data_IF_740369774364
#
_entry.id   IF_740369774364
#
_cell.length_a   1.000
_cell.length_b   1.000
_cell.length_c   1.000
_cell.angle_alpha   90.00
_cell.angle_beta   90.00
_cell.angle_gamma   90.00
#
_symmetry.space_group_name_H-M   'P 1'
#
loop_
_entity.id
_entity.type
_entity.pdbx_description
1 polymer ?
#
# COMPACT_ATOMS: atom_id res chain seq x y z
N UNK A 1 -28.52 -20.01 -15.97
CA UNK A 1 -28.31 -20.21 -17.03
C UNK A 1 -27.15 -20.69 -17.57
N UNK A 2 -27.60 -22.11 -18.57
CA UNK A 2 -26.32 -22.73 -18.85
C UNK A 2 -25.76 -22.37 -20.39
N UNK A 3 -24.78 -21.45 -20.29
CA UNK A 3 -23.74 -21.32 -21.66
C UNK A 3 -23.25 -22.19 -21.45
N UNK A 4 -23.26 -22.99 -23.17
CA UNK A 4 -22.73 -24.10 -23.50
C UNK A 4 -22.49 -25.46 -23.21
N UNK A 5 -24.31 -25.94 -22.63
CA UNK A 5 -24.16 -27.24 -22.13
C UNK A 5 -23.35 -28.11 -21.14
N UNK A 6 -22.46 -26.89 -19.94
CA UNK A 6 -22.04 -27.46 -19.12
C UNK A 6 -22.77 -26.90 -17.81
N UNK A 7 -23.30 -27.97 -17.12
CA UNK A 7 -24.30 -27.47 -15.49
C UNK A 7 -23.52 -26.79 -15.30
N UNK A 8 -23.84 -25.65 -14.83
CA UNK A 8 -23.46 -23.98 -13.68
C UNK A 8 -23.44 -25.07 -12.19
N UNK A 9 -22.39 -24.88 -11.62
CA UNK A 9 -21.86 -25.28 -10.30
C UNK A 9 -21.81 -24.23 -9.86
N UNK A 10 -23.51 -23.90 -8.61
CA UNK A 10 -22.62 -22.30 -7.62
C UNK A 10 -21.59 -22.24 -6.79
N UNK A 11 -20.85 -21.15 -6.92
CA UNK A 11 -20.10 -20.82 -6.01
C UNK A 11 -20.79 -21.01 -4.53
N UNK A 12 -20.01 -21.43 -3.44
CA UNK A 12 -20.15 -21.84 -2.11
C UNK A 12 -18.92 -20.71 -1.68
N UNK A 13 -19.59 -20.04 -0.03
CA UNK A 13 -18.79 -19.33 0.37
C UNK A 13 -17.01 -19.90 1.05
N UNK A 14 -17.07 -21.08 1.01
CA UNK A 14 -16.24 -21.99 1.27
C UNK A 14 -15.24 -22.30 0.35
N UNK A 15 -15.73 -22.24 -0.66
CA UNK A 15 -14.94 -22.20 -2.26
C UNK A 15 -13.98 -20.96 -2.31
N UNK A 16 -14.95 -19.56 -1.99
CA UNK A 16 -13.88 -18.33 -2.19
C UNK A 16 -12.84 -18.48 -1.12
N UNK A 17 -13.30 -19.02 0.33
CA UNK A 17 -12.01 -18.54 1.15
C UNK A 17 -11.02 -19.81 0.87
N UNK A 18 -11.29 -20.88 0.28
CA UNK A 18 -9.75 -21.71 -0.35
C UNK A 18 -9.82 -20.75 -1.76
N UNK A 19 -10.32 -20.70 -2.45
CA UNK A 19 -9.42 -19.71 -3.75
C UNK A 19 -9.08 -18.67 -3.10
N UNK A 20 -9.37 -18.27 -2.01
CA UNK A 20 -7.94 -16.27 -1.88
C UNK A 20 -6.97 -17.23 -0.48
N UNK A 21 -7.26 -18.60 -0.14
CA UNK A 21 -5.91 -18.94 0.09
C UNK A 21 -5.03 -19.37 -0.82
N UNK A 22 -5.76 -20.43 -1.62
CA UNK A 22 -4.70 -20.70 -2.55
C UNK A 22 -3.79 -19.47 -3.37
N UNK A 23 -4.38 -18.58 -3.34
CA UNK A 23 -3.67 -16.91 -3.80
C UNK A 23 -2.28 -16.70 -3.22
N UNK A 24 -2.78 -16.58 -1.71
CA UNK A 24 -2.18 -16.44 -0.68
C UNK A 24 -0.97 -17.07 -0.67
N UNK A 25 -1.27 -18.88 -0.89
CA UNK A 25 0.22 -19.81 -0.82
C UNK A 25 1.33 -19.55 -2.32
N UNK A 26 0.13 -18.89 -3.54
CA UNK A 26 1.10 -19.07 -4.83
C UNK A 26 1.84 -17.11 -4.62
N UNK A 27 1.55 -16.56 -3.86
CA UNK A 27 2.21 -15.05 -3.21
C UNK A 27 4.06 -15.54 -2.40
N UNK A 28 3.83 -16.77 -1.74
CA UNK A 28 4.85 -17.64 -1.14
C UNK A 28 5.53 -18.00 -1.97
N UNK A 29 5.14 -19.37 -2.03
CA UNK A 29 5.91 -20.31 -3.42
C UNK A 29 5.33 -19.81 -5.03
N UNK A 30 6.19 -18.95 -5.71
CA UNK A 30 6.26 -18.13 -6.89
C UNK A 30 6.36 -19.51 -8.26
N UNK A 31 5.64 -19.80 -8.71
CA UNK A 31 6.29 -20.53 -10.14
C UNK A 31 6.18 -19.77 -11.42
N UNK A 32 6.17 -20.26 -12.45
CA UNK A 32 5.92 -19.43 -13.93
C UNK A 32 4.75 -19.03 -14.27
N UNK A 33 3.94 -20.24 -14.08
CA UNK A 33 2.46 -20.06 -14.22
C UNK A 33 1.31 -20.68 -12.95
N UNK A 34 -0.09 -20.14 -12.72
CA UNK A 34 -0.41 -20.86 -12.15
C UNK A 34 -0.87 -22.00 -12.33
N UNK A 35 -0.65 -22.68 -13.34
CA UNK A 35 -1.30 -23.87 -13.99
C UNK A 35 -0.11 -25.27 -12.82
N UNK A 36 1.16 -24.57 -12.89
CA UNK A 36 2.34 -25.26 -12.87
C UNK A 36 1.93 -25.89 -11.27
N UNK A 37 1.26 -24.92 -10.50
CA UNK A 37 1.11 -25.81 -9.18
C UNK A 37 -0.11 -27.31 -8.87
N UNK A 38 -0.53 -27.53 -10.15
CA UNK A 38 -1.44 -28.57 -10.40
C UNK A 38 -0.52 -29.68 -12.00
N UNK A 39 0.53 -29.04 -12.11
CA UNK A 39 1.64 -30.05 -13.10
C UNK A 39 1.47 -31.25 -12.28
N UNK A 40 1.87 -32.19 -13.17
CA UNK A 40 2.09 -33.69 -12.70
C UNK A 40 3.62 -33.90 -12.30
N UNK A 41 4.22 -33.10 -13.31
CA UNK A 41 5.49 -33.03 -12.28
C UNK A 41 6.07 -32.92 -11.14
N UNK A 42 7.11 -33.21 -10.28
CA UNK A 42 7.26 -33.32 -9.36
C UNK A 42 7.79 -32.32 -8.89
N UNK A 43 8.42 -31.05 -9.18
CA UNK A 43 9.53 -30.50 -9.19
C UNK A 43 8.33 -28.95 -9.24
N UNK A 44 7.15 -28.79 -9.68
CA UNK A 44 6.03 -27.97 -9.84
C UNK A 44 5.28 -28.72 -9.22
N UNK A 45 4.90 -29.38 -8.98
CA UNK A 45 3.44 -30.32 -8.24
C UNK A 45 3.43 -29.29 -7.21
N UNK A 46 2.30 -28.80 -6.54
CA UNK A 46 2.25 -28.66 -5.14
C UNK A 46 0.79 -29.30 -4.55
N UNK A 47 1.05 -30.22 -3.64
CA UNK A 47 -0.04 -31.17 -3.71
C UNK A 47 -0.74 -30.55 -2.47
N UNK A 48 -0.76 -29.52 -1.75
CA UNK A 48 -1.55 -28.80 -1.05
C UNK A 48 -2.39 -28.38 -1.72
N UNK A 49 -1.94 -27.69 -2.39
CA UNK A 49 -3.29 -26.79 -3.60
C UNK A 49 -3.95 -27.71 -4.39
N UNK A 50 -3.29 -28.87 -4.97
CA UNK A 50 -3.97 -29.72 -5.91
C UNK A 50 -5.00 -30.69 -5.06
N UNK A 51 -4.88 -30.34 -3.46
CA UNK A 51 -6.04 -31.58 -3.19
C UNK A 51 -6.83 -30.55 -2.40
N UNK A 52 -7.05 -28.87 -2.32
CA UNK A 52 -7.79 -27.99 -2.04
C UNK A 52 -8.89 -27.69 -2.96
N UNK A 53 -8.30 -27.14 -4.05
CA UNK A 53 -9.19 -26.97 -5.48
C UNK A 53 -8.88 -27.27 -6.60
N UNK A 54 -9.34 -28.24 -7.67
CA UNK A 54 -8.96 -28.55 -8.70
C UNK A 54 -8.63 -28.00 -9.64
N UNK A 55 -7.64 -27.99 -10.91
CA UNK A 55 -7.35 -26.71 -11.54
C UNK A 55 -8.76 -25.94 -12.39
N UNK A 56 -9.40 -26.51 -12.91
CA UNK A 56 -10.47 -26.65 -13.53
C UNK A 56 -11.41 -25.78 -12.66
N UNK A 57 -11.51 -26.10 -11.38
CA UNK A 57 -12.51 -24.71 -10.75
C UNK A 57 -11.70 -23.81 -9.86
N UNK A 58 -10.41 -23.73 -9.95
CA UNK A 58 -9.76 -22.72 -9.67
C UNK A 58 -9.73 -21.45 -11.00
N UNK A 59 -9.61 -22.41 -12.42
CA UNK A 59 -9.54 -21.37 -13.09
C UNK A 59 -10.78 -20.90 -13.45
N UNK A 60 -12.49 -21.91 -13.17
CA UNK A 60 -13.53 -21.14 -13.53
C UNK A 60 -13.55 -19.98 -12.29
N UNK A 61 -13.08 -20.08 -11.63
CA UNK A 61 -13.24 -19.02 -10.39
C UNK A 61 -12.39 -17.58 -10.78
N UNK A 62 -11.34 -17.93 -11.29
CA UNK A 62 -10.70 -17.13 -11.43
C UNK A 62 -11.09 -15.86 -12.94
N UNK A 63 -11.57 -16.79 -13.96
CA UNK A 63 -12.12 -16.50 -14.91
C UNK A 63 -13.56 -15.50 -14.58
N UNK A 64 -14.52 -16.36 -13.79
CA UNK A 64 -15.55 -15.67 -13.57
C UNK A 64 -15.59 -14.27 -12.25
N UNK A 65 -14.90 -14.19 -11.59
CA UNK A 65 -14.67 -13.32 -10.10
C UNK A 65 -15.61 -12.06 -10.92
N UNK A 66 -16.11 -11.85 -10.13
CA UNK A 66 -16.82 -10.58 -10.17
C UNK A 66 -17.37 -9.94 -8.80
N UNK A 67 -16.73 -8.73 -8.79
CA UNK A 67 -16.89 -8.13 -7.16
C UNK A 67 -18.32 -6.87 -7.52
N UNK A 68 -19.27 -7.09 -8.05
CA UNK A 68 -19.87 -6.11 -8.46
C UNK A 68 -21.56 -6.85 -8.67
N UNK A 69 -22.54 -6.05 -7.98
CA UNK A 69 -24.04 -6.80 -9.08
C UNK A 69 -24.41 -6.23 -10.24
N UNK A 70 -24.69 -6.76 -11.19
CA UNK A 70 -24.88 -6.15 -12.44
C UNK A 70 -25.96 -5.85 -12.34
N UNK A 71 -27.20 -5.80 -11.53
CA UNK A 71 -28.05 -5.63 -11.44
C UNK A 71 -28.40 -3.92 -11.26
N UNK A 72 -27.67 -3.57 -10.09
CA UNK A 72 -27.04 -2.14 -9.82
C UNK A 72 -25.82 -1.84 -10.52
N UNK A 73 -25.23 -2.72 -11.68
CA UNK A 73 -24.18 -1.67 -12.06
C UNK A 73 -24.91 -0.38 -12.87
N UNK A 74 -24.51 0.78 -13.28
CA UNK A 74 -24.97 1.67 -13.93
C UNK A 74 -24.26 1.65 -15.01
N UNK A 75 -24.67 1.82 -16.37
CA UNK A 75 -24.40 1.79 -17.70
C UNK A 75 -23.09 2.26 -18.04
N UNK A 76 -22.54 1.45 -18.93
CA UNK A 76 -21.18 1.56 -19.22
C UNK A 76 -20.51 2.84 -19.95
N UNK A 77 -19.35 3.56 -19.08
CA UNK A 77 -19.00 4.84 -19.20
C UNK A 77 -20.26 5.50 -18.73
N UNK A 78 -20.96 5.46 -17.40
CA UNK A 78 -21.64 6.49 -16.59
C UNK A 78 -20.84 6.44 -15.18
N UNK A 79 -20.97 7.80 -14.38
CA UNK A 79 -20.12 8.41 -13.62
C UNK A 79 -20.31 7.02 -12.05
N UNK A 80 -21.12 6.00 -12.66
CA UNK A 80 -21.35 5.21 -11.20
C UNK A 80 -21.04 3.95 -10.92
N UNK A 81 -20.70 3.59 -12.54
CA UNK A 81 -19.92 1.77 -12.48
C UNK A 81 -18.82 1.74 -11.37
N UNK A 82 -18.24 2.99 -11.18
CA UNK A 82 -17.03 3.00 -10.19
C UNK A 82 -17.04 3.38 -8.79
N UNK A 83 -18.45 3.76 -8.41
CA UNK A 83 -18.69 3.74 -7.35
C UNK A 83 -19.07 2.63 -6.70
N UNK A 84 -19.50 1.28 -7.20
CA UNK A 84 -19.77 0.47 -6.35
C UNK A 84 -18.87 -0.47 -5.61
N UNK A 85 -17.34 -0.32 -6.35
CA UNK A 85 -16.08 -1.11 -5.80
C UNK A 85 -15.81 0.01 -4.79
N UNK A 86 -15.70 1.37 -4.40
CA UNK A 86 -15.72 2.13 -3.85
C UNK A 86 -16.21 1.85 -2.31
N UNK A 87 -17.29 1.31 -2.88
CA UNK A 87 -18.48 1.04 -1.07
C UNK A 87 -18.45 0.05 -0.48
N UNK A 88 -17.76 -0.91 -0.95
CA UNK A 88 -17.46 -2.33 -0.49
C UNK A 88 -15.83 -1.69 -0.05
N UNK A 89 -15.17 -1.99 -0.20
CA UNK A 89 -13.55 -1.18 0.05
C UNK A 89 -13.51 -0.31 0.72
N UNK A 90 -13.96 0.98 0.92
CA UNK A 90 -13.70 1.95 1.61
C UNK A 90 -15.42 2.66 2.29
N UNK A 91 -15.65 2.62 3.10
CA UNK A 91 -16.63 2.76 3.70
C UNK A 91 -16.24 4.60 4.12
N UNK A 92 -16.37 5.37 3.40
CA UNK A 92 -16.32 7.18 3.15
C UNK A 92 -15.97 7.72 1.94
N UNK A 93 -17.01 8.52 1.89
CA UNK A 93 -17.44 9.19 0.62
C UNK A 93 -16.38 10.07 -0.09
N UNK A 94 -17.04 10.15 -1.74
CA UNK A 94 -16.71 10.96 -2.26
C UNK A 94 -16.14 11.05 -4.05
N UNK A 95 -16.84 11.05 -5.08
CA UNK A 95 -16.10 11.20 -6.14
C UNK A 95 -16.53 10.47 -7.72
N UNK A 96 -17.42 11.35 -9.00
CA UNK A 96 -17.81 10.62 -10.03
C UNK A 96 -16.38 10.53 -10.83
N UNK A 97 -16.44 9.29 -11.22
CA UNK A 97 -15.32 8.95 -12.32
C UNK A 97 -15.87 8.37 -13.62
N UNK A 98 -15.32 8.69 -15.05
CA UNK A 98 -15.65 8.60 -16.30
C UNK A 98 -14.45 7.72 -17.12
N UNK A 99 -15.11 6.45 -17.42
CA UNK A 99 -14.16 5.81 -18.86
C UNK A 99 -12.98 4.52 -18.44
N UNK A 100 -13.25 3.20 -18.70
CA UNK A 100 -12.45 2.22 -18.59
C UNK A 100 -11.53 2.18 -19.34
N UNK A 101 -10.85 2.53 -19.84
CA UNK A 101 -9.53 3.02 -20.73
C UNK A 101 -8.32 3.64 -20.11
N UNK A 102 -8.94 4.71 -18.88
CA UNK A 102 -7.92 5.53 -18.94
C UNK A 102 -7.07 5.66 -17.69
N UNK A 103 -6.74 5.00 -16.80
CA UNK A 103 -6.61 4.83 -15.90
C UNK A 103 -5.08 4.63 -15.28
N UNK A 104 -4.16 3.85 -16.55
CA UNK A 104 -2.79 3.31 -16.37
C UNK A 104 -2.04 4.85 -16.42
N UNK A 105 -1.52 4.78 -15.42
CA UNK A 105 -0.37 6.13 -15.40
C UNK A 105 0.85 6.12 -15.85
N UNK A 106 1.53 6.18 -16.79
CA UNK A 106 3.14 5.97 -17.06
C UNK A 106 4.73 6.87 -16.01
N UNK A 107 4.79 6.19 -15.02
CA UNK A 107 5.80 6.65 -14.24
C UNK A 107 7.21 6.65 -14.76
N UNK A 108 7.83 7.07 -15.44
CA UNK A 108 9.27 7.52 -16.05
C UNK A 108 10.43 7.06 -14.81
N UNK A 109 10.66 7.16 -13.83
CA UNK A 109 11.29 6.96 -12.67
C UNK A 109 10.80 5.96 -11.57
N UNK A 110 9.50 5.35 -12.22
CA UNK A 110 9.13 3.89 -10.91
C UNK A 110 9.72 2.50 -12.15
N UNK A 111 10.14 2.02 -11.08
CA UNK A 111 10.59 0.87 -11.43
C UNK A 111 9.58 -0.03 -12.36
N UNK A 112 8.06 -0.11 -12.18
CA UNK A 112 7.22 0.01 -12.97
C UNK A 112 6.63 0.81 -13.72
N UNK A 113 6.60 1.01 -14.96
CA UNK A 113 6.73 2.58 -15.80
C UNK A 113 5.13 2.49 -16.16
N UNK A 114 4.36 1.36 -16.31
CA UNK A 114 2.99 1.91 -16.42
C UNK A 114 2.47 0.67 -15.20
N UNK A 115 1.40 1.49 -15.00
CA UNK A 115 -0.03 0.67 -14.24
C UNK A 115 -1.31 1.33 -13.25
N UNK A 116 -1.38 1.06 -12.74
CA UNK A 116 -2.85 1.81 -11.43
C UNK A 116 -1.95 2.49 -10.68
N UNK A 117 -2.65 3.45 -10.33
CA UNK A 117 -1.60 4.33 -9.01
C UNK A 117 -2.83 4.38 -7.77
N UNK A 118 -2.51 4.13 -6.50
CA UNK A 118 -3.22 4.02 -5.83
C UNK A 118 -2.29 5.37 -4.24
N UNK A 119 -3.02 6.32 -4.05
CA UNK A 119 -2.53 7.02 -3.22
C UNK A 119 -3.28 6.51 -1.65
N UNK A 120 -2.08 6.42 -0.49
CA UNK A 120 -2.29 5.84 0.83
C UNK A 120 -1.67 6.92 1.47
N UNK A 121 -2.13 6.56 2.99
CA UNK A 121 -1.39 7.01 4.27
C UNK A 121 -1.57 5.97 5.11
N UNK A 122 -0.19 6.02 5.62
CA UNK A 122 0.13 4.91 6.28
C UNK A 122 0.67 5.17 7.76
N UNK A 123 0.43 4.59 8.67
CA UNK A 123 1.07 4.66 9.64
C UNK A 123 2.86 4.22 9.71
N UNK A 124 3.42 5.05 10.81
CA UNK A 124 4.98 4.52 11.25
C UNK A 124 5.23 3.24 11.03
N UNK A 125 4.25 2.69 11.21
CA UNK A 125 4.52 0.99 11.25
C UNK A 125 4.51 0.31 9.77
N UNK A 126 4.48 1.04 9.09
CA UNK A 126 3.61 0.48 7.44
C UNK A 126 2.32 -0.08 7.82
N UNK A 127 1.17 0.24 8.17
CA UNK A 127 -0.02 0.15 8.40
C UNK A 127 -0.54 0.72 7.48
N UNK A 128 -1.36 0.81 6.21
CA UNK A 128 -2.22 1.19 5.69
C UNK A 128 -4.10 1.78 6.16
N UNK A 129 -3.64 2.83 6.28
CA UNK A 129 -4.79 3.79 7.26
C UNK A 129 -5.80 3.92 6.44
N UNK A 130 -6.02 4.27 5.21
CA UNK A 130 -6.56 4.64 3.94
C UNK A 130 -6.07 5.05 2.92
N UNK A 131 -6.76 4.89 1.77
CA UNK A 131 -6.47 5.14 0.43
C UNK A 131 -7.53 5.88 -0.54
N UNK A 132 -7.06 6.09 -1.78
CA UNK A 132 -7.56 6.78 -3.10
C UNK A 132 -7.20 5.62 -4.46
N UNK A 133 -7.80 4.91 -4.70
CA UNK A 133 -7.46 5.52 -6.22
C UNK A 133 -7.81 6.04 -7.60
N UNK A 134 -6.44 6.58 -8.02
CA UNK A 134 -6.22 7.37 -8.76
C UNK A 134 -6.75 7.00 -9.88
N UNK A 135 -7.58 8.16 -10.62
CA UNK A 135 -8.69 7.74 -11.94
C UNK A 135 -8.39 8.63 -12.74
N UNK A 136 -7.03 9.33 -12.71
CA UNK A 136 -6.98 10.69 -13.93
C UNK A 136 -7.76 11.49 -13.66
N UNK A 137 -8.17 12.59 -14.87
CA UNK A 137 -9.09 13.71 -15.35
C UNK A 137 -10.54 13.15 -14.60
N UNK A 138 -11.10 13.95 -13.41
CA UNK A 138 -12.45 13.96 -12.99
C UNK A 138 -12.49 15.31 -13.65
N UNK A 139 -13.74 15.14 -14.90
CA UNK A 139 -14.63 16.11 -15.19
C UNK A 139 -13.86 17.06 -16.53
N UNK A 140 -14.20 18.13 -17.08
CA UNK A 140 -13.68 19.35 -17.95
C UNK A 140 -12.85 20.50 -16.88
N UNK A 141 -12.92 20.63 -15.42
CA UNK A 141 -12.12 21.27 -14.97
C UNK A 141 -11.00 20.73 -13.90
N UNK A 142 -9.88 20.89 -14.54
CA UNK A 142 -8.63 20.39 -14.08
C UNK A 142 -8.77 20.99 -12.23
N UNK A 143 -9.27 20.04 -11.45
CA UNK A 143 -9.30 20.48 -10.14
C UNK A 143 -8.09 21.05 -9.84
N UNK A 144 -8.03 22.05 -9.53
CA UNK A 144 -7.29 23.08 -8.87
C UNK A 144 -6.52 22.73 -7.70
N UNK A 145 -5.70 22.04 -7.29
CA UNK A 145 -5.14 21.23 -6.12
C UNK A 145 -5.90 19.84 -5.65
N UNK A 146 -5.24 19.29 -6.61
CA UNK A 146 -5.77 17.70 -6.57
C UNK A 146 -4.97 17.22 -5.74
N UNK A 147 -3.42 17.59 -5.14
CA UNK A 147 -2.73 17.01 -4.03
C UNK A 147 -3.64 17.57 -2.52
N UNK A 148 -3.94 18.62 -2.58
CA UNK A 148 -3.97 18.80 -1.32
C UNK A 148 -5.93 17.96 -1.09
N UNK A 149 -6.35 18.58 -1.99
CA UNK A 149 -7.73 17.47 -1.70
C UNK A 149 -7.72 15.98 -1.12
N UNK A 150 -6.55 15.27 -1.44
CA UNK A 150 -6.30 14.31 -1.23
C UNK A 150 -5.60 14.18 0.36
N UNK A 151 -5.19 14.88 0.72
CA UNK A 151 -4.36 14.79 1.58
C UNK A 151 -5.45 15.69 3.09
N UNK A 152 -6.21 16.04 2.87
CA UNK A 152 -7.33 17.06 3.46
C UNK A 152 -8.42 15.58 3.78
N UNK A 153 -8.57 14.40 2.94
CA UNK A 153 -9.28 13.64 2.70
C UNK A 153 -9.02 12.74 3.79
N UNK A 154 -7.42 12.21 3.62
CA UNK A 154 -6.99 11.29 4.44
C UNK A 154 -7.02 11.90 6.14
N UNK A 155 -6.71 12.76 6.80
CA UNK A 155 -6.79 13.35 7.75
C UNK A 155 -8.06 13.93 8.23
N UNK A 156 -8.70 13.72 7.39
CA UNK A 156 -10.18 13.90 8.36
C UNK A 156 -10.75 13.72 9.28
N UNK A 157 -9.76 12.12 9.82
CA UNK A 157 -9.86 11.69 10.81
C UNK A 157 -8.77 11.84 11.86
N UNK A 158 -7.46 12.28 11.81
CA UNK A 158 -6.80 12.93 12.32
C UNK A 158 -6.66 14.19 12.99
N UNK A 159 -7.83 15.42 12.69
CA UNK A 159 -8.29 16.16 13.04
C UNK A 159 -8.51 16.20 14.95
N UNK A 160 -7.81 17.32 15.29
CA UNK A 160 -7.88 17.91 16.77
C UNK A 160 -7.19 16.51 17.88
N UNK A 161 -6.48 15.91 16.90
CA UNK A 161 -5.67 14.81 17.60
C UNK A 161 -3.69 15.51 17.77
N UNK A 162 -3.00 16.64 17.08
CA UNK A 162 -2.31 16.96 16.96
C UNK A 162 -0.99 15.32 16.08
N UNK A 163 -1.63 15.02 15.76
CA UNK A 163 -0.61 13.79 14.52
C UNK A 163 -0.11 14.67 14.15
N UNK A 164 1.29 13.97 13.41
CA UNK A 164 2.36 14.41 12.55
C UNK A 164 2.41 13.98 11.48
N UNK A 165 1.96 14.52 10.27
CA UNK A 165 1.73 13.85 9.12
C UNK A 165 2.89 14.60 8.00
N UNK A 166 3.71 13.49 6.81
CA UNK A 166 4.54 13.61 6.02
C UNK A 166 4.70 13.18 4.98
N UNK A 167 4.48 14.40 3.54
CA UNK A 167 3.74 14.13 2.20
C UNK A 167 5.23 15.00 1.32
N UNK A 168 5.02 14.34 0.65
CA UNK A 168 6.11 14.80 -1.02
C UNK A 168 5.68 16.04 -1.13
N UNK A 169 6.45 16.32 -2.27
CA UNK A 169 6.40 17.78 -2.49
C UNK A 169 4.86 18.11 -3.86
N UNK A 170 4.48 16.89 -4.14
CA UNK A 170 3.43 16.80 -5.07
C UNK A 170 2.26 16.96 -4.44
N UNK A 171 1.64 16.27 -3.33
CA UNK A 171 0.88 16.93 -1.81
C UNK A 171 0.94 18.13 -1.50
N UNK A 172 2.31 18.71 -1.10
CA UNK A 172 2.41 19.94 -0.32
C UNK A 172 2.22 21.28 -1.04
N UNK A 173 1.36 22.35 -0.05
CA UNK A 173 1.56 23.58 -0.89
C UNK A 173 0.99 24.40 0.64
N UNK A 174 1.59 25.68 0.67
CA UNK A 174 1.33 26.94 1.74
C UNK A 174 -0.57 26.48 2.17
N UNK A 175 -1.54 26.79 1.19
CA UNK A 175 -2.94 26.42 1.51
C UNK A 175 -2.75 25.47 2.66
N UNK A 176 -2.61 24.08 2.36
CA UNK A 176 -3.09 22.91 2.80
C UNK A 176 -2.11 23.01 3.88
N UNK A 177 -0.89 23.54 4.42
CA UNK A 177 -0.31 23.93 5.03
C UNK A 177 -1.18 24.81 7.01
N UNK A 178 -1.37 25.52 6.24
CA UNK A 178 -3.00 26.74 6.84
C UNK A 178 -3.60 25.60 7.29
N UNK A 179 -4.63 24.64 6.40
CA UNK A 179 -5.98 24.06 6.49
C UNK A 179 -5.62 22.73 7.30
N UNK A 180 -4.20 22.38 7.56
CA UNK A 180 -4.17 20.98 8.61
C UNK A 180 -3.60 22.03 9.47
N UNK A 181 -3.15 22.72 9.53
CA UNK A 181 -3.00 23.55 10.82
C UNK A 181 -4.45 24.05 12.23
N UNK A 182 -5.13 24.58 10.93
CA UNK A 182 -6.39 24.89 11.62
C UNK A 182 -6.72 23.24 12.26
N UNK A 183 -6.94 22.12 11.70
CA UNK A 183 -7.17 21.11 11.42
C UNK A 183 -6.51 20.40 12.73
N UNK A 184 -5.51 21.24 13.65
CA UNK A 184 -4.71 20.45 14.40
C UNK A 184 -3.90 19.48 14.11
N UNK A 185 -3.63 19.42 13.04
CA UNK A 185 -2.33 18.19 12.75
C UNK A 185 -1.39 19.12 12.09
N UNK A 186 -0.36 18.56 12.67
CA UNK A 186 1.04 18.95 12.36
C UNK A 186 1.74 18.48 11.22
N UNK A 187 1.78 19.47 10.03
CA UNK A 187 2.62 18.90 8.77
C UNK A 187 3.53 19.40 8.35
N UNK A 188 4.54 18.46 7.49
CA UNK A 188 6.13 18.92 7.26
C UNK A 188 6.19 18.03 5.76
N UNK A 189 6.28 18.48 5.23
CA UNK A 189 6.44 17.94 3.38
C UNK A 189 7.78 18.50 3.25
N UNK A 190 8.46 18.14 1.73
CA UNK A 190 9.62 18.82 0.46
C UNK A 190 8.01 19.53 0.02
N UNK A 191 8.48 20.86 -0.77
CA UNK A 191 7.97 21.32 -1.59
C UNK A 191 8.21 21.63 -3.05
N UNK A 192 8.09 22.41 -3.84
CA UNK A 192 8.65 22.68 -5.59
C UNK A 192 8.66 23.60 -4.85
N UNK A 193 9.71 24.78 -5.66
CA UNK A 193 10.17 25.92 -5.25
C UNK A 193 9.27 27.12 -6.24
N UNK A 194 8.59 26.35 -7.24
CA UNK A 194 7.94 27.31 -8.17
C UNK A 194 6.08 27.18 -7.57
N UNK A 195 6.40 26.77 -6.47
CA UNK A 195 4.34 26.51 -6.19
C UNK A 195 4.20 27.98 -5.45
N UNK A 196 3.36 28.22 -5.87
CA UNK A 196 2.14 29.71 -5.49
C UNK A 196 2.15 29.84 -4.38
N UNK A 197 2.71 31.57 -3.95
CA UNK A 197 2.28 31.99 -2.68
C UNK A 197 3.87 31.77 -1.25
N UNK A 198 5.05 31.43 -2.56
CA UNK A 198 6.18 31.03 -1.58
C UNK A 198 6.72 32.06 -1.69
N UNK A 199 7.13 32.48 -1.05
CA UNK A 199 8.58 33.91 -1.02
C UNK A 199 9.57 33.05 -1.43
N UNK A 200 10.71 34.73 -2.03
CA UNK A 200 11.86 34.30 -2.90
C UNK A 200 13.02 33.81 -1.46
N UNK A 201 13.51 32.88 -1.60
CA UNK A 201 14.86 32.66 -0.64
C UNK A 201 16.20 32.86 -2.00
N UNK A 202 16.90 33.38 -0.72
CA UNK A 202 18.67 32.92 -1.39
C UNK A 202 18.49 32.16 -2.43
N UNK A 203 19.65 32.34 -3.68
CA UNK A 203 19.76 31.22 -5.00
C UNK A 203 20.53 30.94 -3.87
N UNK A 204 20.98 29.28 -4.94
CA UNK A 204 22.39 28.25 -4.45
C UNK A 204 23.50 28.72 -4.25
N UNK A 205 23.97 29.73 -5.16
CA UNK A 205 25.32 30.70 -5.07
C UNK A 205 25.52 31.13 -3.67
N UNK A 206 24.51 31.72 -3.64
CA UNK A 206 24.80 32.28 -1.89
C UNK A 206 24.58 31.29 -0.47
N UNK A 207 24.38 30.19 -1.05
CA UNK A 207 24.24 29.40 0.24
C UNK A 207 25.52 28.22 0.22
N UNK A 208 26.27 28.40 1.32
CA UNK A 208 27.44 27.15 1.40
C UNK A 208 26.60 25.93 1.93
N UNK A 209 27.48 24.83 1.74
CA UNK A 209 26.53 23.73 2.21
C UNK A 209 26.43 23.17 3.66
N UNK A 210 25.02 22.93 4.01
CA UNK A 210 24.92 22.74 5.73
C UNK A 210 24.21 24.48 5.59
N UNK A 211 23.75 25.51 5.30
CA UNK A 211 23.38 26.52 5.67
C UNK A 211 21.76 26.51 5.05
N UNK A 212 21.08 26.91 5.63
CA UNK A 212 19.94 27.65 5.27
C UNK A 212 19.42 28.52 5.70
N UNK A 213 17.99 28.96 4.49
CA UNK A 213 17.26 30.50 4.19
C UNK A 213 15.94 30.05 5.08
N UNK A 214 15.21 30.49 5.16
CA UNK A 214 14.12 30.71 5.89
C UNK A 214 13.22 31.74 5.75
N UNK A 215 11.80 31.71 5.77
CA UNK A 215 10.43 32.83 6.07
C UNK A 215 9.46 32.20 7.02
N UNK A 216 9.13 32.86 8.01
CA UNK A 216 7.75 32.36 8.54
C UNK A 216 6.67 33.24 8.16
N UNK A 217 5.58 33.05 7.72
CA UNK A 217 4.56 33.51 7.58
C UNK A 217 3.86 33.85 9.06
N UNK A 218 2.64 34.99 8.75
CA UNK A 218 1.92 35.91 10.15
C UNK A 218 1.11 33.96 10.51
N UNK A 219 0.80 33.40 9.53
CA UNK A 219 -0.45 32.04 9.68
C UNK A 219 1.28 31.04 10.44
N UNK A 220 1.92 31.57 10.59
CA UNK A 220 3.22 30.57 11.25
C UNK A 220 3.48 29.33 10.62
N UNK A 221 3.28 29.39 9.52
CA UNK A 221 3.89 28.30 8.40
C UNK A 221 5.14 28.86 7.99
N UNK A 222 5.86 27.57 7.93
CA UNK A 222 7.71 27.97 7.96
C UNK A 222 7.93 27.48 6.57
N UNK A 223 8.81 28.32 5.88
CA UNK A 223 9.20 27.65 4.30
C UNK A 223 10.34 27.71 5.08
N UNK A 224 11.51 26.50 4.80
CA UNK A 224 12.99 26.81 4.62
C UNK A 224 13.78 26.18 3.11
N UNK A 225 14.63 26.50 2.88
CA UNK A 225 15.65 25.81 1.83
C UNK A 225 17.00 25.61 2.48
N UNK A 226 17.07 24.29 2.55
CA UNK A 226 18.69 23.75 2.95
C UNK A 226 19.33 23.63 1.61
N UNK A 227 20.56 23.80 1.87
CA UNK A 227 21.71 23.38 0.97
C UNK A 227 22.62 22.31 1.16
N UNK A 228 22.23 20.88 0.70
CA UNK A 228 23.28 20.05 0.31
C UNK A 228 24.17 19.84 -0.74
N UNK A 229 24.55 18.81 -1.33
CA UNK A 229 24.86 18.73 -2.82
C UNK A 229 23.67 19.40 -4.15
N UNK A 230 22.29 19.74 -3.55
CA UNK A 230 21.30 19.88 -3.61
C UNK A 230 20.43 20.30 -2.66
N UNK A 231 20.16 21.88 -3.06
CA UNK A 231 18.83 22.80 -2.44
C UNK A 231 17.86 21.62 -2.31
N UNK A 232 17.04 21.66 -0.99
CA UNK A 232 15.74 20.87 -0.44
C UNK A 232 14.80 21.87 0.13
N UNK A 233 13.68 22.03 -0.74
CA UNK A 233 12.94 23.19 0.40
C UNK A 233 11.92 22.06 1.40
N UNK A 234 11.38 22.62 1.92
CA UNK A 234 10.34 21.70 3.18
C UNK A 234 9.40 23.29 3.50
N UNK A 235 7.88 22.81 3.87
CA UNK A 235 7.24 23.54 3.85
C UNK A 235 6.76 22.81 5.56
N UNK A 236 6.55 23.50 6.43
CA UNK A 236 6.17 23.07 7.84
C UNK A 236 5.19 23.44 8.64
N UNK A 237 4.04 23.34 9.36
CA UNK A 237 3.60 24.45 10.05
C UNK A 237 3.72 24.03 11.48
N UNK A 238 4.49 23.61 11.90
CA UNK A 238 5.33 23.46 13.23
C UNK A 238 6.34 23.21 13.74
N UNK A 239 7.35 23.52 12.57
CA UNK A 239 9.27 23.12 12.91
C UNK A 239 9.08 24.81 13.29
N UNK A 240 10.09 25.26 13.92
CA UNK A 240 11.05 26.48 14.23
C UNK A 240 12.43 26.35 13.27
N UNK A 241 12.33 26.84 12.10
CA UNK A 241 13.01 27.02 11.19
C UNK A 241 14.70 27.12 11.58
N UNK A 242 14.74 28.24 13.02
CA UNK A 242 15.85 28.55 13.66
C UNK A 242 16.48 26.97 14.53
N UNK A 243 15.96 26.15 14.45
CA UNK A 243 16.47 24.73 15.03
C UNK A 243 17.16 23.95 14.15
N UNK A 244 18.34 23.66 14.77
CA UNK A 244 19.38 23.01 13.52
C UNK A 244 19.88 21.57 14.71
N UNK A 245 20.10 20.72 13.87
CA UNK A 245 20.55 19.28 14.50
C UNK A 245 21.69 19.39 13.27
N UNK A 246 22.49 17.82 13.23
CA UNK A 246 23.48 17.54 12.23
C UNK A 246 23.14 16.28 11.77
N UNK A 247 23.46 15.79 10.68
CA UNK A 247 23.08 15.17 9.69
C UNK A 247 24.41 14.38 9.16
N UNK A 248 24.73 13.31 9.11
CA UNK A 248 26.14 12.73 8.77
C UNK A 248 25.85 12.19 7.55
N UNK A 249 27.12 12.71 6.50
CA UNK A 249 27.03 12.43 4.97
C UNK A 249 28.65 11.47 4.69
N UNK A 250 28.30 10.77 3.92
CA UNK A 250 29.36 9.57 3.45
C UNK A 250 29.88 10.55 2.12
N UNK A 251 31.05 10.63 1.77
CA UNK A 251 31.45 11.39 1.26
C UNK A 251 32.44 10.37 -0.23
N UNK A 252 33.00 10.89 -1.53
CA UNK A 252 32.99 10.08 -2.47
C UNK A 252 34.55 9.22 -2.23
N UNK A 253 35.22 10.32 -1.45
CA UNK A 253 36.33 10.15 -1.19
C UNK A 253 36.17 8.96 0.02
N UNK A 254 35.10 8.20 0.68
CA UNK A 254 34.45 7.58 1.71
C UNK A 254 34.68 7.88 3.12
N UNK A 255 35.06 9.41 3.17
CA UNK A 255 35.30 10.31 4.55
C UNK A 255 33.55 10.37 4.83
N UNK A 256 33.65 10.24 6.04
CA UNK A 256 32.26 10.72 6.83
C UNK A 256 32.25 12.40 7.13
N UNK A 257 31.66 12.91 7.05
CA UNK A 257 31.12 14.36 7.17
C UNK A 257 30.19 14.72 8.50
N UNK A 258 30.16 15.45 9.12
CA UNK A 258 29.37 16.33 9.96
C UNK A 258 28.49 17.29 9.09
N UNK A 259 26.97 18.00 9.04
CA UNK A 259 26.78 18.98 8.21
C UNK A 259 25.63 19.69 9.13
N UNK A 260 25.58 20.33 9.38
CA UNK A 260 24.24 21.67 10.04
C UNK A 260 23.03 21.03 9.43
N UNK A 261 21.86 20.80 9.64
CA UNK A 261 20.66 20.74 8.99
C UNK A 261 19.38 20.99 9.88
N UNK A 262 18.70 21.72 9.51
CA UNK A 262 17.36 21.82 10.09
C UNK A 262 16.51 20.96 10.44
N UNK A 263 16.01 20.89 11.55
CA UNK A 263 15.37 19.83 12.58
C UNK A 263 14.00 19.20 11.46
N UNK A 264 13.68 20.02 10.77
CA UNK A 264 12.96 19.76 9.54
C UNK A 264 12.80 18.57 8.87
N UNK A 265 14.11 18.42 8.31
CA UNK A 265 14.61 18.27 7.20
C UNK A 265 15.20 17.17 7.88
N UNK A 266 15.62 16.82 9.30
CA UNK A 266 15.76 15.73 9.55
C UNK A 266 14.78 14.64 9.86
N UNK A 267 13.61 15.46 11.04
CA UNK A 267 12.42 14.83 10.83
C UNK A 267 11.45 14.16 9.45
N UNK A 268 11.48 15.12 8.44
CA UNK A 268 10.96 14.88 7.56
C UNK A 268 11.74 13.56 6.88
N UNK A 269 12.94 13.50 7.25
CA UNK A 269 13.56 12.49 6.32
C UNK A 269 13.73 10.72 6.95
N UNK A 270 13.42 11.05 8.09
CA UNK A 270 13.21 9.69 9.33
C UNK A 270 11.93 9.67 9.01
N UNK A 271 10.68 10.27 8.56
CA UNK A 271 9.29 9.88 8.42
C UNK A 271 8.51 9.79 7.30
N UNK A 272 9.38 10.10 6.05
CA UNK A 272 8.71 10.09 4.78
C UNK A 272 8.53 8.68 4.06
N UNK A 273 9.26 7.76 4.50
CA UNK A 273 9.02 6.39 3.93
C UNK A 273 8.24 5.36 4.06
N UNK A 274 7.01 5.43 5.06
CA UNK A 274 6.18 4.71 6.16
C UNK A 274 5.15 3.98 4.81
N UNK A 275 4.90 5.07 3.62
CA UNK A 275 4.25 3.91 2.92
C UNK A 275 5.42 3.20 1.80
N UNK A 276 6.65 3.84 2.03
CA UNK A 276 7.57 2.74 1.00
C UNK A 276 7.77 1.93 1.65
N UNK A 277 7.39 1.72 3.38
CA UNK A 277 7.64 0.55 4.03
C UNK A 277 6.26 -0.46 3.81
N UNK A 278 5.30 -0.17 3.63
CA UNK A 278 3.97 -0.90 3.27
C UNK A 278 4.61 -1.57 1.95
N UNK A 279 4.87 -0.50 1.07
CA UNK A 279 5.24 -1.51 -0.10
C UNK A 279 6.25 -2.70 -0.27
N UNK A 280 7.22 -2.60 0.63
CA UNK A 280 8.54 -3.48 0.82
C UNK A 280 7.98 -4.44 1.39
N UNK A 281 6.93 -4.29 2.58
CA UNK A 281 6.47 -5.66 3.34
C UNK A 281 5.20 -6.29 2.32
N UNK A 282 4.66 -5.31 0.88
CA UNK A 282 3.54 -6.04 -0.26
C UNK A 282 4.34 -6.58 -1.21
N UNK A 283 5.60 -6.39 -1.24
CA UNK A 283 6.31 -7.02 -2.24
C UNK A 283 7.03 -8.23 -2.13
N UNK A 284 7.35 -8.45 -1.10
CA UNK A 284 8.12 -9.79 -0.28
C UNK A 284 6.97 -11.36 -0.59
N UNK A 285 5.77 -11.17 -0.78
CA UNK A 285 5.08 -12.16 -0.86
C UNK A 285 3.55 -11.77 -1.91
N UNK A 286 4.32 -10.77 -2.68
CA UNK A 286 2.83 -10.17 -3.59
C UNK A 286 2.10 -11.18 -4.98
N UNK A 287 1.08 -11.20 -4.61
CA UNK A 287 0.02 -12.17 -5.10
C UNK A 287 -0.51 -11.86 -6.27
N UNK A 288 -0.09 -10.28 -7.06
CA UNK A 288 -0.15 -10.11 -8.57
C UNK A 288 0.27 -11.33 -9.70
N UNK A 289 -0.77 -10.78 -11.04
CA UNK A 289 -0.09 -11.63 -11.76
C UNK A 289 -1.10 -11.04 -12.66
N UNK A 290 -0.24 -11.14 -13.96
CA UNK A 290 -0.70 -10.95 -15.38
C UNK A 290 -2.45 -11.02 -15.78
N UNK A 291 -3.36 -10.25 -15.73
CA UNK A 291 -4.50 -10.35 -16.07
C UNK A 291 -5.11 -9.40 -17.09
N UNK A 292 -6.00 -10.38 -18.20
CA UNK A 292 -6.57 -9.61 -19.35
C UNK A 292 -7.36 -8.54 -18.27
N UNK A 293 -7.88 -8.80 -17.23
CA UNK A 293 -8.93 -7.89 -16.59
C UNK A 293 -8.30 -6.94 -15.50
N UNK A 294 -8.20 -5.57 -15.87
CA UNK A 294 -7.94 -4.32 -14.91
C UNK A 294 -7.78 -4.56 -13.57
N UNK A 295 -9.09 -4.62 -13.33
CA UNK A 295 -9.46 -5.02 -11.80
C UNK A 295 -8.93 -5.56 -10.85
N UNK A 296 -8.29 -7.20 -11.58
CA UNK A 296 -8.22 -8.22 -10.50
C UNK A 296 -6.77 -7.59 -10.06
N UNK A 297 -5.92 -6.89 -10.95
CA UNK A 297 -4.38 -6.30 -10.25
C UNK A 297 -4.65 -5.35 -9.42
N UNK A 298 -5.82 -4.76 -9.01
CA UNK A 298 -6.72 -3.93 -8.13
C UNK A 298 -7.08 -4.85 -6.99
N UNK A 299 -8.05 -6.60 -7.38
CA UNK A 299 -8.14 -7.05 -6.17
C UNK A 299 -7.03 -7.68 -5.40
N UNK A 300 -5.62 -7.93 -6.22
CA UNK A 300 -4.75 -8.48 -5.88
C UNK A 300 -3.94 -7.59 -4.87
N UNK A 301 -3.89 -6.30 -5.10
CA UNK A 301 -3.39 -5.42 -4.42
C UNK A 301 -4.11 -5.12 -2.79
N UNK A 302 -5.51 -5.07 -3.26
CA UNK A 302 -6.43 -5.12 -1.08
C UNK A 302 -6.07 -6.41 -0.47
N UNK A 303 -6.30 -7.47 -1.31
CA UNK A 303 -6.03 -8.85 -1.09
C UNK A 303 -3.83 -8.47 0.03
N UNK A 304 -2.92 -8.23 -0.99
CA UNK A 304 -1.65 -7.89 -0.04
C UNK A 304 -2.18 -7.06 0.81
N UNK A 305 -2.44 -5.84 0.50
CA UNK A 305 -2.33 -4.38 1.85
C UNK A 305 -3.27 -5.39 2.92
N UNK A 306 -4.47 -6.39 2.89
CA UNK A 306 -5.25 -6.75 4.15
C UNK A 306 -4.20 -8.18 4.35
N UNK A 307 -3.42 -8.62 4.19
CA UNK A 307 -2.11 -9.03 4.53
C UNK A 307 -1.48 -8.70 5.55
N UNK A 308 -0.73 -7.52 5.14
CA UNK A 308 0.14 -6.38 5.62
C UNK A 308 -0.54 -5.90 6.90
N UNK A 309 -1.94 -5.43 6.86
CA UNK A 309 -2.35 -5.05 7.65
C UNK A 309 -2.74 -5.73 8.63
N UNK A 310 -2.73 -6.73 8.33
CA UNK A 310 -3.44 -8.17 9.16
C UNK A 310 -1.80 -8.42 9.82
N UNK A 311 -0.55 -8.81 9.32
CA UNK A 311 0.27 -9.58 10.29
C UNK A 311 1.24 -8.24 11.11
N UNK A 312 0.72 -6.72 10.32
CA UNK A 312 1.10 -5.56 11.52
C UNK A 312 0.89 -5.30 12.73
N UNK A 313 -0.63 -5.85 12.81
CA UNK A 313 -2.15 -5.97 14.09
C UNK A 313 -0.89 -7.44 14.69
N UNK A 314 -1.17 -8.32 14.23
CA UNK A 314 -0.36 -9.65 14.89
C UNK A 314 1.27 -9.11 15.57
N UNK A 315 1.76 -8.74 15.06
CA UNK A 315 3.22 -8.31 15.53
C UNK A 315 2.85 -7.60 16.52
N UNK A 316 1.78 -6.44 16.93
CA UNK A 316 1.71 -5.69 17.94
C UNK A 316 0.80 -6.19 18.38
N UNK A 317 0.29 -7.46 18.68
CA UNK A 317 -0.27 -8.25 19.79
C UNK A 317 0.79 -9.05 20.14
N UNK A 318 1.31 -9.52 19.37
CA UNK A 318 2.44 -10.45 19.99
C UNK A 318 3.83 -9.84 20.57
N UNK A 319 4.45 -8.78 20.54
CA UNK A 319 5.18 -7.58 21.52
C UNK A 319 4.44 -7.33 22.83
N UNK A 320 3.14 -7.40 22.49
CA UNK A 320 2.24 -7.27 24.50
C UNK A 320 2.59 -8.05 24.59
N UNK A 321 2.57 -9.71 24.20
CA UNK A 321 2.56 -11.08 24.92
C UNK A 321 3.70 -11.57 25.49
N UNK A 322 4.56 -11.01 25.12
CA UNK A 322 6.39 -11.97 24.85
C UNK A 322 6.70 -12.91 24.06
N UNK A 323 5.87 -13.45 22.94
CA UNK A 323 5.90 -14.71 22.05
C UNK A 323 7.06 -14.03 21.58
N UNK A 324 7.45 -15.12 20.72
CA UNK A 324 8.91 -15.29 19.45
C UNK A 324 8.52 -14.35 18.49
N UNK A 325 9.58 -13.11 17.90
CA UNK A 325 9.32 -12.54 16.67
C UNK A 325 9.14 -13.42 15.84
N UNK A 326 8.05 -13.67 14.95
CA UNK A 326 7.35 -14.30 14.26
C UNK A 326 7.50 -13.19 12.32
N UNK A 327 8.16 -13.88 11.70
CA UNK A 327 8.27 -13.58 10.05
C UNK A 327 7.28 -13.55 9.46
N UNK A 328 6.81 -12.71 8.66
CA UNK A 328 5.68 -12.41 7.88
C UNK A 328 5.56 -13.67 7.01
N UNK A 329 6.18 -15.05 6.42
CA UNK A 329 6.33 -15.58 6.40
C UNK A 329 5.28 -16.97 7.05
N UNK A 330 6.20 -17.10 8.41
CA UNK A 330 5.43 -17.51 9.43
C UNK A 330 3.83 -17.51 9.69
N UNK A 331 3.72 -15.89 9.96
CA UNK A 331 2.25 -15.44 9.85
C UNK A 331 1.30 -15.82 8.51
N UNK A 332 1.98 -15.81 7.27
CA UNK A 332 1.15 -16.24 6.54
C UNK A 332 0.95 -17.67 6.34
N UNK A 333 1.92 -18.64 6.67
CA UNK A 333 1.79 -20.11 6.46
C UNK A 333 1.17 -20.67 8.36
N UNK A 334 0.60 -19.51 8.99
CA UNK A 334 -0.47 -19.75 10.26
C UNK A 334 -1.62 -18.72 9.83
N UNK A 335 -2.28 -17.88 8.95
CA UNK A 335 -3.33 -18.05 8.44
C UNK A 335 -4.15 -19.07 7.82
N UNK A 336 -3.26 -19.40 6.74
CA UNK A 336 -3.59 -20.32 6.14
C UNK A 336 -3.99 -21.37 6.32
N UNK A 337 -3.57 -22.48 7.64
CA UNK A 337 -4.16 -23.35 7.94
C UNK A 337 -5.02 -23.20 8.93
N UNK A 338 -5.43 -21.95 9.07
CA UNK A 338 -6.54 -21.36 10.18
C UNK A 338 -8.06 -21.07 9.34
N UNK A 339 -7.46 -20.19 7.83
CA UNK A 339 -8.78 -20.14 7.07
C UNK A 339 -9.22 -21.12 5.93
N UNK A 340 -8.40 -22.56 5.83
CA UNK A 340 -8.85 -23.82 5.50
C UNK A 340 -9.05 -24.79 6.52
N UNK A 341 -8.75 -24.56 7.87
CA UNK A 341 -9.79 -25.27 9.06
C UNK A 341 -10.90 -24.60 9.53
N UNK A 342 -11.36 -23.55 9.16
CA UNK A 342 -12.32 -23.08 9.53
C UNK A 342 -13.43 -23.46 8.70
N UNK A 343 -13.00 -23.56 6.93
CA UNK A 343 -13.83 -23.59 6.22
C UNK A 343 -14.12 -25.27 6.05
N UNK A 344 -13.25 -26.44 6.15
CA UNK A 344 -13.52 -27.81 6.68
C UNK A 344 -14.11 -27.97 7.90
N UNK A 345 -14.12 -27.17 8.84
CA UNK A 345 -15.08 -27.45 10.26
C UNK A 345 -16.66 -27.67 9.71
N UNK A 346 -17.31 -26.70 8.94
CA UNK A 346 -18.44 -26.77 8.77
C UNK A 346 -19.03 -28.34 7.78
N UNK A 347 -17.98 -28.87 7.25
CA UNK A 347 -17.98 -29.57 6.15
C UNK A 347 -17.37 -31.32 6.07
N UNK A 348 -16.49 -31.32 7.03
CA UNK A 348 -15.78 -32.46 7.50
C UNK A 348 -15.76 -32.64 9.00
N UNK A 349 -16.89 -32.64 9.61
CA UNK A 349 -17.02 -33.30 11.17
C UNK A 349 -17.36 -35.22 10.65
N UNK A 350 -17.38 -35.79 9.23
CA UNK A 350 -18.07 -36.81 9.18
C UNK A 350 -16.45 -37.74 9.27
N UNK A 351 -15.49 -37.02 8.81
CA UNK A 351 -14.13 -37.91 7.68
C UNK A 351 -13.12 -37.90 8.27
N UNK A 352 -12.41 -36.82 9.05
CA UNK A 352 -11.18 -36.50 9.31
C UNK A 352 -10.60 -36.16 10.61
N UNK A 353 -10.87 -37.37 11.39
CA UNK A 353 -10.18 -37.24 12.80
C UNK A 353 -8.54 -38.04 12.83
N UNK A 354 -7.96 -36.68 12.23
CA UNK A 354 -6.47 -37.47 12.32
C UNK A 354 -5.36 -36.45 12.08
N UNK A 355 -5.12 -36.03 11.37
CA UNK A 355 -4.21 -35.28 10.29
C UNK A 355 -3.59 -34.06 11.39
N UNK A 356 -4.52 -33.55 12.27
CA UNK A 356 -4.09 -32.20 12.94
C UNK A 356 -2.69 -31.96 13.66
N UNK A 357 -2.18 -33.08 13.53
CA UNK A 357 -0.33 -33.27 14.43
C UNK A 357 0.55 -33.40 13.57
N UNK A 358 0.69 -33.73 12.38
CA UNK A 358 1.87 -34.02 11.24
C UNK A 358 1.89 -32.44 10.51
N UNK A 359 1.02 -31.10 10.85
CA UNK A 359 1.26 -29.97 10.52
C UNK A 359 2.31 -29.24 11.47
N UNK A 360 2.65 -29.75 12.37
CA UNK A 360 4.18 -28.83 12.81
C UNK A 360 5.32 -29.76 12.43
N UNK A 361 5.46 -30.56 12.02
CA UNK A 361 7.00 -31.14 11.66
C UNK A 361 7.29 -31.37 10.37
N UNK A 362 6.31 -30.95 9.19
CA UNK A 362 6.86 -30.47 7.94
C UNK A 362 7.27 -29.00 7.77
N UNK A 363 6.96 -28.27 8.52
CA UNK A 363 7.35 -26.94 8.44
C UNK A 363 8.76 -26.43 9.08
N UNK A 364 9.16 -27.27 9.65
CA UNK A 364 10.36 -26.72 10.95
C UNK A 364 11.33 -27.70 10.34
N UNK A 365 11.13 -27.77 9.29
CA UNK A 365 12.47 -28.30 8.60
C UNK A 365 13.27 -27.89 7.14
N UNK A 366 12.42 -27.02 6.74
CA UNK A 366 12.81 -26.36 5.46
C UNK A 366 13.76 -25.23 6.10
N UNK A 367 13.72 -24.56 6.81
CA UNK A 367 14.40 -23.24 7.35
C UNK A 367 15.86 -23.27 8.00
N UNK A 368 16.08 -24.00 7.82
CA UNK A 368 17.83 -24.18 8.69
C UNK A 368 18.77 -24.18 7.33
N UNK A 369 18.78 -24.27 5.97
CA UNK A 369 19.51 -23.55 5.29
C UNK A 369 19.67 -22.70 4.54
N UNK A 370 19.92 -21.34 4.97
CA UNK A 370 20.19 -20.09 4.45
C UNK A 370 20.95 -19.64 5.60
N UNK A 371 22.34 -19.49 5.88
CA UNK A 371 23.30 -18.74 5.99
C UNK A 371 24.60 -19.10 5.97
N UNK A 372 24.99 -18.72 4.69
CA UNK A 372 26.80 -18.76 4.85
C UNK A 372 26.39 -16.86 3.78
#
# INVERSE_FOLDING_TARGET
ATQSGKAFSPTMPEEIDVFVAVNLVMGIKKLPSYRDYWCSAPDLHVTYISMFMPLKRFSWLLHYLHLNDNNVMPARNSPAQLQAFREDCNRREHGKVQGQELFETVHAKKPIKRGYKIWMICAQSGYCLDFELYTGKQGSEVGKDLGGRVVRQFCSSLRGKNHKVYFDKFFNSYQLQIDLRDGQILACGTVNSNRKLLPKLKEDKDLQRGQHDYRISDTNVSILKWRDKRSVFILSNYHDPKNVGKVTRRERNGETVEISCPEAVINYNSHMNFVDKFDQLKSCYDIDRKSHKWWHRIFSHFLDCSVVNSFLVYKELQSTTRARNSDIEEFSSFCLPRSLSSSVCQSAQASFGGQSTQFRSAFSRSGRNKTA
#
